data_IF_581424307093
#
_entry.id   IF_581424307093
#
_cell.length_a   1.000
_cell.length_b   1.000
_cell.length_c   1.000
_cell.angle_alpha   90.00
_cell.angle_beta   90.00
_cell.angle_gamma   90.00
#
_symmetry.space_group_name_H-M   'P 1'
#
loop_
_entity.id
_entity.type
_entity.pdbx_description
1 polymer ?
#
# COMPACT_ATOMS: atom_id res chain seq x y z
N UNK A 1 -26.88 -23.27 -10.22
CA UNK A 1 -26.69 -22.32 -9.42
C UNK A 1 -25.86 -23.00 -8.39
N UNK A 2 -26.26 -23.89 -7.91
CA UNK A 2 -25.78 -24.34 -6.60
C UNK A 2 -24.17 -24.94 -7.00
N UNK A 3 -24.22 -25.80 -8.14
CA UNK A 3 -22.75 -26.40 -8.32
C UNK A 3 -22.09 -25.06 -8.39
N UNK A 4 -22.18 -24.06 -9.64
CA UNK A 4 -21.25 -22.94 -9.56
C UNK A 4 -20.69 -22.15 -8.08
N UNK A 5 -21.48 -22.36 -7.11
CA UNK A 5 -21.17 -21.77 -5.32
C UNK A 5 -20.52 -22.85 -5.19
N UNK A 6 -20.85 -24.39 -4.91
CA UNK A 6 -19.60 -25.53 -4.49
C UNK A 6 -18.58 -25.05 -5.21
N UNK A 7 -18.18 -24.75 -6.26
CA UNK A 7 -16.91 -24.65 -7.30
C UNK A 7 -16.47 -23.50 -6.89
N UNK A 8 -17.10 -22.01 -6.53
CA UNK A 8 -16.56 -21.16 -6.31
C UNK A 8 -15.87 -21.07 -5.47
N UNK A 9 -16.87 -21.83 -4.09
CA UNK A 9 -16.32 -21.89 -2.56
C UNK A 9 -15.00 -22.56 -2.92
N UNK A 10 -14.99 -23.93 -3.36
CA UNK A 10 -13.45 -24.80 -3.53
C UNK A 10 -12.20 -23.99 -3.61
N UNK A 11 -12.51 -23.41 -4.85
CA UNK A 11 -11.76 -22.36 -5.68
C UNK A 11 -11.15 -21.30 -4.76
N UNK A 12 -12.18 -21.09 -3.71
CA UNK A 12 -11.68 -19.86 -2.94
C UNK A 12 -10.40 -20.10 -1.61
N UNK A 13 -10.84 -21.42 -1.03
CA UNK A 13 -10.43 -22.11 0.03
C UNK A 13 -8.95 -23.18 -0.76
N UNK A 14 -8.95 -23.60 -1.57
CA UNK A 14 -7.58 -24.00 -2.20
C UNK A 14 -6.92 -23.61 -2.94
N UNK A 15 -5.27 -23.39 -2.01
CA UNK A 15 -4.26 -22.51 -3.11
C UNK A 15 -3.47 -23.53 -2.77
N UNK A 16 -2.43 -23.74 -3.93
CA UNK A 16 -1.23 -24.75 -3.86
C UNK A 16 -0.36 -23.56 -3.11
N UNK A 17 1.12 -24.41 -2.94
CA UNK A 17 2.18 -24.12 -2.21
C UNK A 17 3.11 -22.37 -3.00
N UNK A 18 2.23 -22.61 -4.10
CA UNK A 18 2.92 -21.13 -4.97
C UNK A 18 1.53 -20.14 -5.14
N UNK A 19 0.51 -20.26 -4.25
CA UNK A 19 -0.35 -19.44 -4.33
C UNK A 19 -1.42 -19.29 -5.50
N UNK A 20 -1.23 -20.81 -6.42
CA UNK A 20 -2.36 -20.87 -7.86
C UNK A 20 -3.66 -21.76 -7.04
N UNK A 21 -4.60 -21.14 -7.30
CA UNK A 21 -5.97 -21.81 -6.75
C UNK A 21 -6.43 -23.07 -8.19
N UNK A 22 -7.07 -23.48 -7.44
CA UNK A 22 -7.37 -24.94 -8.17
C UNK A 22 -8.31 -24.48 -9.59
N UNK A 23 -8.22 -25.12 -10.83
CA UNK A 23 -8.63 -24.77 -11.89
C UNK A 23 -9.83 -25.52 -11.66
N UNK A 24 -11.16 -24.42 -12.65
CA UNK A 24 -12.46 -25.60 -12.67
C UNK A 24 -12.43 -26.73 -13.02
N UNK A 25 -11.68 -27.17 -13.80
CA UNK A 25 -11.89 -28.30 -14.89
C UNK A 25 -11.46 -29.59 -13.58
N UNK A 26 -10.43 -29.54 -12.61
CA UNK A 26 -10.32 -29.79 -11.51
C UNK A 26 -11.16 -30.29 -10.58
N UNK A 27 -12.28 -29.12 -10.09
CA UNK A 27 -12.99 -28.90 -9.04
C UNK A 27 -13.89 -29.73 -9.73
N UNK A 28 -14.54 -30.19 -10.86
CA UNK A 28 -15.47 -30.74 -11.44
C UNK A 28 -15.09 -32.11 -11.80
N UNK A 29 -13.82 -32.80 -11.95
CA UNK A 29 -13.46 -33.67 -11.64
C UNK A 29 -13.18 -34.81 -10.24
N UNK A 30 -13.07 -33.49 -9.47
CA UNK A 30 -13.27 -33.52 -7.79
C UNK A 30 -15.21 -34.15 -7.47
N UNK A 31 -15.73 -33.48 -8.43
CA UNK A 31 -17.22 -33.46 -8.30
C UNK A 31 -17.49 -34.87 -8.25
N UNK A 32 -17.21 -35.23 -9.65
CA UNK A 32 -17.42 -36.82 -10.23
C UNK A 32 -16.76 -37.67 -9.47
N UNK A 33 -15.75 -38.08 -9.32
CA UNK A 33 -14.22 -38.82 -9.02
C UNK A 33 -15.11 -39.40 -7.49
N UNK A 34 -15.15 -37.95 -6.55
CA UNK A 34 -15.05 -38.10 -5.02
C UNK A 34 -16.13 -37.35 -4.34
N UNK A 35 -16.64 -36.27 -5.25
CA UNK A 35 -17.85 -35.43 -4.59
C UNK A 35 -17.21 -34.63 -3.69
N UNK A 36 -17.83 -33.94 -3.18
CA UNK A 36 -17.27 -32.73 -1.95
C UNK A 36 -18.16 -32.44 -1.05
N UNK A 37 -17.58 -32.47 0.60
CA UNK A 37 -18.67 -32.21 1.41
C UNK A 37 -18.97 -31.08 1.63
N UNK A 38 -20.22 -30.44 2.20
CA UNK A 38 -20.95 -29.36 2.31
C UNK A 38 -21.56 -29.72 3.82
N UNK A 39 -22.03 -28.08 4.35
CA UNK A 39 -22.79 -28.40 5.10
C UNK A 39 -24.04 -29.10 5.45
N UNK A 40 -24.89 -29.27 3.84
CA UNK A 40 -25.83 -30.02 3.67
C UNK A 40 -25.17 -31.90 3.46
N UNK A 41 -24.07 -31.77 3.33
CA UNK A 41 -23.87 -33.40 2.89
C UNK A 41 -23.24 -33.73 1.80
N UNK A 42 -22.55 -34.32 1.42
CA UNK A 42 -21.88 -34.87 0.51
C UNK A 42 -22.51 -34.39 -0.93
N UNK A 43 -22.04 -33.81 -1.91
CA UNK A 43 -22.32 -33.51 -3.18
C UNK A 43 -21.51 -34.07 -3.94
N UNK A 44 -21.97 -35.19 -4.78
CA UNK A 44 -21.62 -35.83 -5.92
C UNK A 44 -21.97 -35.54 -7.23
N UNK A 45 -21.83 -35.47 -8.74
CA UNK A 45 -22.17 -34.75 -9.87
C UNK A 45 -21.80 -36.25 -10.71
N UNK A 46 -22.69 -36.59 -11.48
CA UNK A 46 -23.20 -37.72 -13.27
C UNK A 46 -21.44 -37.06 -13.72
N UNK A 47 -20.29 -37.98 -14.18
CA UNK A 47 -19.79 -37.51 -14.97
C UNK A 47 -20.21 -37.50 -16.59
N UNK A 48 -19.29 -36.35 -17.20
CA UNK A 48 -19.54 -35.13 -18.12
C UNK A 48 -20.75 -34.67 -18.04
N UNK A 49 -21.38 -34.44 -17.03
CA UNK A 49 -22.79 -33.38 -16.64
C UNK A 49 -22.45 -31.74 -16.61
N UNK A 50 -21.17 -31.96 -16.11
CA UNK A 50 -20.46 -30.77 -15.86
C UNK A 50 -19.51 -30.15 -17.19
N UNK A 51 -19.59 -29.41 -18.05
CA UNK A 51 -18.32 -28.78 -18.74
C UNK A 51 -17.87 -27.61 -18.46
N UNK A 52 -16.79 -27.16 -18.43
CA UNK A 52 -15.67 -26.38 -18.22
C UNK A 52 -16.60 -24.62 -18.00
N UNK A 53 -16.38 -24.60 -20.17
CA UNK A 53 -17.10 -23.73 -20.39
C UNK A 53 -18.41 -23.47 -19.91
N UNK A 54 -19.16 -23.93 -19.55
CA UNK A 54 -20.55 -24.20 -19.44
C UNK A 54 -20.57 -23.50 -18.04
N UNK A 55 -19.99 -24.02 -17.34
CA UNK A 55 -19.59 -23.86 -15.50
C UNK A 55 -18.41 -22.44 -15.81
N UNK A 56 -17.90 -22.13 -16.38
CA UNK A 56 -17.15 -21.00 -15.98
C UNK A 56 -18.20 -19.56 -16.61
N UNK A 57 -18.85 -19.68 -17.73
CA UNK A 57 -19.37 -18.79 -18.04
C UNK A 57 -21.03 -18.64 -16.90
N UNK A 58 -21.53 -19.32 -16.22
CA UNK A 58 -22.20 -19.50 -15.08
C UNK A 58 -21.54 -18.21 -14.22
N UNK A 59 -20.65 -18.80 -13.63
CA UNK A 59 -19.45 -18.20 -12.61
C UNK A 59 -19.60 -16.78 -13.00
N UNK A 60 -19.08 -16.47 -13.74
CA UNK A 60 -18.71 -14.68 -14.67
C UNK A 60 -20.17 -14.51 -14.46
N UNK A 61 -21.58 -15.00 -14.74
CA UNK A 61 -22.89 -14.52 -15.18
C UNK A 61 -23.14 -14.19 -13.56
N UNK A 62 -22.98 -14.77 -12.47
CA UNK A 62 -23.19 -14.83 -11.12
C UNK A 62 -22.07 -14.26 -10.24
N UNK A 63 -21.52 -13.62 -10.88
CA UNK A 63 -20.83 -13.05 -10.15
C UNK A 63 -19.71 -13.62 -9.21
N UNK A 64 -19.38 -15.03 -9.42
CA UNK A 64 -18.65 -16.02 -8.63
C UNK A 64 -17.06 -16.47 -9.32
N UNK A 65 -16.77 -15.80 -10.59
CA UNK A 65 -15.63 -15.97 -10.61
C UNK A 65 -14.91 -15.13 -10.06
N UNK A 66 -13.22 -15.62 -9.90
CA UNK A 66 -11.99 -15.75 -9.25
C UNK A 66 -11.62 -13.80 -9.48
N UNK A 67 -11.21 -13.49 -10.43
CA UNK A 67 -11.25 -11.97 -10.19
C UNK A 67 -11.99 -10.86 -9.75
N UNK A 68 -13.19 -11.58 -9.75
CA UNK A 68 -14.77 -10.57 -9.13
C UNK A 68 -15.17 -10.59 -7.99
N UNK A 69 -14.76 -12.05 -7.32
CA UNK A 69 -14.47 -12.78 -6.03
C UNK A 69 -13.23 -12.09 -4.90
N UNK A 70 -12.01 -11.33 -5.52
CA UNK A 70 -10.91 -10.97 -5.12
C UNK A 70 -10.93 -9.96 -5.10
N UNK A 71 -12.01 -9.06 -6.20
CA UNK A 71 -11.88 -7.60 -6.33
C UNK A 71 -11.41 -7.02 -5.12
N UNK A 72 -11.06 -6.49 -4.76
CA UNK A 72 -10.74 -5.54 -3.37
C UNK A 72 -11.94 -4.36 -3.82
N UNK A 73 -12.48 -3.74 -2.97
CA UNK A 73 -13.52 -2.61 -2.68
C UNK A 73 -12.33 -1.83 -3.82
N UNK A 74 -13.23 -0.61 -4.39
CA UNK A 74 -12.72 0.34 -5.03
C UNK A 74 -11.74 1.13 -3.67
N UNK A 75 -10.87 1.50 -4.09
CA UNK A 75 -9.76 2.24 -2.85
C UNK A 75 -10.62 3.87 -3.16
N UNK A 76 -11.18 3.81 -1.60
CA UNK A 76 -11.86 5.55 -1.58
C UNK A 76 -10.97 5.80 -1.40
N UNK A 77 -10.90 6.92 -2.42
CA UNK A 77 -9.82 8.42 -2.80
C UNK A 77 -10.39 8.76 -1.11
N UNK A 78 -8.90 8.98 -0.61
CA UNK A 78 -8.96 10.19 0.58
C UNK A 78 -9.01 11.40 0.13
N UNK A 79 -9.33 12.65 0.54
CA UNK A 79 -9.32 13.62 0.05
C UNK A 79 -9.31 14.79 1.67
N UNK A 80 -7.87 15.59 1.69
CA UNK A 80 -8.47 16.38 2.78
C UNK A 80 -9.22 17.38 2.17
N UNK A 81 -9.81 18.02 3.17
CA UNK A 81 -11.04 18.85 2.63
C UNK A 81 -10.37 20.34 2.95
N UNK A 82 -9.38 20.85 3.71
CA UNK A 82 -8.66 21.66 3.36
C UNK A 82 -7.35 21.82 2.83
N UNK A 83 -6.49 22.86 2.80
CA UNK A 83 -5.12 22.43 3.02
C UNK A 83 -4.34 22.89 3.83
N UNK A 84 -3.32 21.99 4.61
CA UNK A 84 -2.71 21.64 5.56
C UNK A 84 -3.18 20.72 6.59
N UNK A 85 -4.69 20.36 6.04
CA UNK A 85 -4.99 19.22 7.35
C UNK A 85 -4.40 17.82 7.11
N UNK A 86 -3.73 17.30 5.61
CA UNK A 86 -3.40 16.36 5.47
C UNK A 86 -1.63 16.60 4.78
N UNK A 87 -0.79 16.50 5.14
CA UNK A 87 0.73 16.21 3.98
C UNK A 87 0.81 14.92 3.61
N UNK A 88 1.68 14.57 2.90
CA UNK A 88 1.79 13.31 2.74
C UNK A 88 3.31 13.46 2.59
N UNK A 89 4.65 12.93 3.49
CA UNK A 89 5.71 12.90 3.73
C UNK A 89 6.83 11.51 2.88
N UNK A 90 7.53 11.92 1.78
CA UNK A 90 8.36 10.46 1.78
C UNK A 90 9.65 11.00 1.65
N UNK A 91 10.33 9.99 1.23
CA UNK A 91 12.14 10.39 1.07
C UNK A 91 12.60 9.05 0.43
N UNK A 92 13.06 9.73 -0.57
CA UNK A 92 13.78 8.02 -1.78
C UNK A 92 14.69 8.72 -1.89
N UNK A 93 15.69 7.47 -1.79
CA UNK A 93 16.69 7.68 -2.57
C UNK A 93 17.10 8.55 -4.52
N UNK A 94 17.59 9.39 -4.14
CA UNK A 94 17.81 10.15 -5.95
C UNK A 94 18.27 9.21 -6.61
N UNK A 95 17.70 9.68 -7.94
CA UNK A 95 18.70 8.59 -9.39
C UNK A 95 19.77 9.56 -10.00
N UNK A 96 19.93 10.62 -9.13
CA UNK A 96 21.14 11.64 -9.61
C UNK A 96 22.81 10.83 -8.79
N UNK A 97 22.95 10.30 -9.75
CA UNK A 97 24.66 9.48 -9.41
C UNK A 97 26.26 9.74 -9.28
N UNK A 98 25.88 11.18 -9.50
CA UNK A 98 26.92 11.75 -9.46
C UNK A 98 26.94 13.31 -8.99
N UNK A 99 27.05 13.84 -7.67
CA UNK A 99 27.22 14.70 -6.42
C UNK A 99 28.41 14.78 -6.24
N UNK A 100 29.32 15.48 -5.89
CA UNK A 100 30.34 15.86 -5.51
C UNK A 100 30.10 16.47 -3.98
N UNK A 101 30.66 15.28 -3.43
CA UNK A 101 30.48 15.49 -1.66
C UNK A 101 30.70 16.39 -1.30
N UNK A 102 29.73 17.19 -0.07
CA UNK A 102 29.86 18.74 0.34
C UNK A 102 30.88 18.71 1.23
N UNK A 103 31.66 20.07 1.81
CA UNK A 103 32.73 19.68 2.11
C UNK A 103 32.88 19.30 3.25
N UNK A 104 31.56 19.48 4.25
CA UNK A 104 30.90 19.25 5.45
C UNK A 104 30.47 17.69 6.00
N UNK A 105 30.87 16.60 4.38
CA UNK A 105 31.16 15.35 4.71
C UNK A 105 31.96 15.47 5.42
N UNK A 106 31.74 14.07 6.65
CA UNK A 106 32.44 13.80 7.65
C UNK A 106 32.97 11.92 7.18
N UNK A 107 34.61 11.72 6.29
CA UNK A 107 34.57 10.22 5.93
C UNK A 107 34.09 9.11 6.23
N UNK A 108 34.83 9.44 7.17
CA UNK A 108 34.60 8.24 8.70
C UNK A 108 32.99 7.77 8.91
N UNK A 109 31.98 8.52 8.31
CA UNK A 109 31.02 7.98 8.54
C UNK A 109 30.17 7.24 7.54
N UNK A 110 31.43 7.07 6.11
CA UNK A 110 30.82 6.27 4.90
C UNK A 110 30.62 7.11 3.85
N UNK A 111 30.51 6.52 2.84
CA UNK A 111 29.76 7.35 1.50
C UNK A 111 28.04 8.33 1.96
N UNK A 112 27.45 9.34 1.62
CA UNK A 112 26.72 10.20 1.99
C UNK A 112 25.71 9.19 0.68
N UNK A 113 24.37 9.66 0.70
CA UNK A 113 23.42 9.32 -0.32
C UNK A 113 22.72 10.41 -0.22
N UNK A 114 22.37 11.16 -1.59
CA UNK A 114 21.64 11.82 -1.97
C UNK A 114 20.19 11.24 -1.89
N UNK A 115 19.54 11.91 -0.97
CA UNK A 115 18.00 11.98 -1.08
C UNK A 115 17.21 12.96 -1.19
N UNK A 116 15.95 12.76 -2.04
CA UNK A 116 15.14 13.42 -2.29
C UNK A 116 13.53 13.57 -0.86
N UNK A 117 13.84 14.65 -0.49
CA UNK A 117 12.50 14.60 0.81
C UNK A 117 11.87 15.46 -0.16
N UNK A 118 10.50 15.19 -0.26
CA UNK A 118 9.12 15.72 -0.61
C UNK A 118 8.07 15.66 0.72
N UNK A 119 7.23 16.37 0.29
CA UNK A 119 5.81 16.81 1.48
C UNK A 119 4.99 17.37 -0.33
N UNK A 120 4.07 16.64 0.22
CA UNK A 120 2.52 16.99 -0.80
C UNK A 120 1.38 17.38 -0.16
N UNK A 121 0.97 18.71 -0.09
CA UNK A 121 -0.53 19.21 0.76
C UNK A 121 -1.81 18.18 0.08
N UNK A 122 -2.32 16.89 0.47
CA UNK A 122 -2.95 16.26 0.04
C UNK A 122 -4.41 16.90 -0.70
N UNK A 123 -5.16 18.09 -0.84
CA UNK A 123 -6.05 19.23 -0.89
C UNK A 123 -5.62 19.82 -2.08
N UNK A 124 -4.42 20.43 -2.31
CA UNK A 124 -4.12 21.11 -3.35
C UNK A 124 -3.17 20.81 -4.58
N UNK A 125 -2.42 19.58 -3.73
CA UNK A 125 -1.63 18.84 -4.29
C UNK A 125 0.10 19.82 -4.79
N UNK A 126 0.19 20.68 -3.85
CA UNK A 126 1.48 21.39 -3.98
C UNK A 126 2.17 20.53 -2.96
N UNK A 127 3.76 21.09 -3.79
CA UNK A 127 4.63 19.71 -3.41
C UNK A 127 5.47 20.30 -2.89
N UNK A 128 6.57 20.34 -1.44
CA UNK A 128 7.92 20.87 -1.41
C UNK A 128 8.65 20.07 -1.38
N UNK A 129 9.86 20.39 -2.58
CA UNK A 129 10.72 19.32 -2.27
C UNK A 129 12.18 20.03 -1.82
N UNK A 130 13.36 19.52 -1.46
CA UNK A 130 14.47 19.71 -1.25
C UNK A 130 15.35 18.28 -1.22
N UNK A 131 16.41 18.34 -2.21
CA UNK A 131 17.34 17.34 -1.93
C UNK A 131 18.56 17.22 -0.97
N UNK A 132 19.21 16.49 -0.45
CA UNK A 132 19.86 16.57 1.02
C UNK A 132 20.91 15.55 0.92
N UNK A 133 22.13 15.43 0.95
CA UNK A 133 23.02 14.52 1.15
C UNK A 133 22.92 14.20 2.35
N UNK A 134 22.73 13.28 2.80
CA UNK A 134 22.36 11.92 4.10
C UNK A 134 23.07 10.70 4.38
N UNK A 135 23.71 10.31 5.11
CA UNK A 135 24.04 9.21 5.67
C UNK A 135 23.02 7.83 5.62
N UNK A 136 21.28 8.12 5.30
CA UNK A 136 20.42 7.00 5.53
C UNK A 136 19.25 7.80 6.04
N UNK A 137 18.05 7.41 5.72
CA UNK A 137 17.29 7.86 6.56
C UNK A 137 16.96 8.07 7.77
N UNK A 138 17.21 9.42 8.41
CA UNK A 138 17.69 9.64 9.93
C UNK A 138 16.35 10.78 10.24
N UNK A 139 16.21 11.26 11.40
CA UNK A 139 14.72 11.62 12.24
C UNK A 139 15.25 13.26 12.07
N UNK A 140 16.78 12.97 12.22
CA UNK A 140 17.32 14.78 11.92
C UNK A 140 17.03 15.72 11.00
N UNK A 141 17.29 14.71 9.65
CA UNK A 141 17.01 15.28 8.55
C UNK A 141 15.69 15.50 7.90
N UNK A 142 14.64 14.73 8.48
CA UNK A 142 13.33 14.22 8.47
C UNK A 142 12.81 15.87 8.76
N UNK A 143 12.91 15.90 10.40
CA UNK A 143 12.62 17.29 10.86
C UNK A 143 12.93 18.26 10.53
N UNK A 144 14.34 18.89 10.47
CA UNK A 144 14.79 19.82 9.53
C UNK A 144 14.27 20.33 7.96
N UNK A 145 14.07 19.31 7.09
CA UNK A 145 12.89 19.23 6.17
C UNK A 145 11.79 19.73 6.22
N UNK A 146 10.88 18.81 7.45
CA UNK A 146 9.32 19.19 7.51
C UNK A 146 9.52 20.91 8.46
N UNK A 147 10.56 21.22 9.03
CA UNK A 147 10.75 22.54 9.85
C UNK A 147 10.79 23.68 8.07
N UNK A 148 11.37 23.36 7.56
CA UNK A 148 11.36 24.00 6.35
C UNK A 148 10.56 24.00 5.36
N UNK A 149 10.05 23.01 5.49
CA UNK A 149 8.74 23.09 4.72
C UNK A 149 7.79 24.27 5.34
N UNK A 150 7.19 23.79 6.48
CA UNK A 150 6.42 24.76 7.04
C UNK A 150 6.71 26.19 7.46
N UNK A 151 7.71 26.77 7.16
CA UNK A 151 8.44 28.08 7.25
C UNK A 151 7.94 28.66 5.84
N UNK A 152 7.61 30.07 6.03
CA UNK A 152 7.08 30.95 5.04
C UNK A 152 8.22 31.04 4.30
N UNK A 153 7.88 30.88 2.99
CA UNK A 153 8.99 31.02 1.84
C UNK A 153 8.80 32.61 1.41
N UNK A 154 10.37 33.31 0.86
CA UNK A 154 10.92 34.41 0.70
C UNK A 154 9.95 34.29 -0.68
N UNK A 155 9.71 33.74 -1.74
CA UNK A 155 8.47 33.70 -2.88
C UNK A 155 7.43 33.62 -2.68
N UNK A 156 6.59 34.91 -2.37
CA UNK A 156 4.75 34.50 -2.04
C UNK A 156 4.09 34.05 -2.87
N UNK A 157 4.22 33.18 -3.89
CA UNK A 157 3.66 32.44 -4.93
C UNK A 157 3.56 31.20 -4.35
N UNK A 158 5.07 30.83 -3.86
CA UNK A 158 5.09 29.37 -3.14
C UNK A 158 4.16 29.44 -2.17
N UNK A 159 3.23 28.60 -2.53
CA UNK A 159 1.76 28.40 -1.80
C UNK A 159 2.09 27.45 -0.19
N UNK A 160 3.06 26.88 -0.44
CA UNK A 160 3.25 25.51 0.95
C UNK A 160 4.04 26.34 1.86
N UNK A 161 3.35 26.84 3.24
CA UNK A 161 3.26 26.93 4.57
C UNK A 161 2.56 26.52 5.56
N UNK A 162 2.85 26.63 6.93
CA UNK A 162 2.32 26.73 7.90
C UNK A 162 2.23 24.95 8.20
N UNK A 163 1.68 24.76 9.48
CA UNK A 163 1.67 23.50 10.14
C UNK A 163 0.36 22.95 9.66
N UNK A 164 0.73 21.28 9.55
CA UNK A 164 -0.11 20.23 8.84
C UNK A 164 -0.64 19.76 9.85
N UNK A 165 -2.25 19.43 9.92
CA UNK A 165 -2.64 18.77 11.33
C UNK A 165 -2.74 17.36 11.08
N UNK A 166 -2.14 16.80 10.22
CA UNK A 166 -1.78 15.30 9.95
C UNK A 166 -1.22 15.29 9.00
N UNK A 167 -0.02 14.52 9.32
CA UNK A 167 1.36 13.79 8.14
C UNK A 167 1.03 12.36 8.19
N UNK A 168 1.25 11.90 7.04
CA UNK A 168 1.44 10.78 6.18
C UNK A 168 2.40 10.12 5.92
N UNK A 169 3.18 9.07 6.54
CA UNK A 169 4.64 8.71 5.96
C UNK A 169 4.44 7.51 6.08
N UNK A 170 5.32 6.77 5.50
CA UNK A 170 6.41 5.10 5.61
C UNK A 170 6.68 4.99 6.92
N UNK A 171 6.54 3.31 6.63
CA UNK A 171 6.65 2.99 8.34
C UNK A 171 8.36 2.72 8.50
N UNK A 172 9.23 3.68 7.89
CA UNK A 172 10.27 3.80 7.81
C UNK A 172 11.16 4.03 9.56
N UNK A 173 12.09 3.85 9.08
CA UNK A 173 13.50 4.58 10.46
C UNK A 173 12.64 6.03 10.98
N UNK A 174 12.34 6.49 10.29
CA UNK A 174 11.72 8.43 10.79
C UNK A 174 10.58 7.88 12.01
N UNK A 175 9.32 7.18 11.39
CA UNK A 175 8.64 7.17 11.66
C UNK A 175 8.86 6.23 13.25
N UNK A 176 9.70 5.28 13.57
CA UNK A 176 9.88 4.71 14.49
C UNK A 176 10.77 5.44 15.70
N UNK A 177 11.37 6.30 14.98
CA UNK A 177 11.95 7.58 16.54
C UNK A 177 11.65 8.21 17.08
N UNK A 178 11.95 8.34 18.54
CA UNK A 178 11.28 9.06 19.43
C UNK A 178 11.53 10.22 19.35
N UNK A 179 12.68 10.68 19.10
CA UNK A 179 12.74 12.34 18.71
C UNK A 179 11.99 12.37 17.24
N UNK A 180 11.37 12.03 16.51
CA UNK A 180 10.40 12.30 15.40
C UNK A 180 8.64 12.20 16.04
N UNK A 181 8.34 11.06 16.62
CA UNK A 181 6.95 11.31 17.72
C UNK A 181 7.46 12.41 18.61
N UNK A 182 8.03 13.08 19.51
CA UNK A 182 7.59 13.76 20.45
C UNK A 182 8.09 15.50 19.64
N UNK A 183 8.83 15.70 18.55
CA UNK A 183 8.58 16.35 17.91
C UNK A 183 6.82 17.06 17.81
N UNK A 184 6.54 16.08 16.95
CA UNK A 184 5.02 15.65 16.54
C UNK A 184 4.13 16.37 17.54
N UNK A 185 4.12 15.59 18.59
CA UNK A 185 3.20 15.74 19.67
C UNK A 185 3.61 17.35 20.14
N UNK A 186 4.39 17.74 20.62
CA UNK A 186 4.60 19.25 20.44
C UNK A 186 4.80 20.19 19.59
N UNK A 187 4.35 19.64 18.19
CA UNK A 187 3.22 20.64 17.22
C UNK A 187 2.48 20.14 17.29
N UNK A 188 1.98 19.41 18.05
CA UNK A 188 0.54 19.02 17.72
C UNK A 188 0.28 18.51 16.35
N UNK A 189 1.00 17.88 15.55
CA UNK A 189 0.62 16.88 14.56
C UNK A 189 0.33 15.36 14.87
N UNK A 190 -0.90 15.24 14.66
CA UNK A 190 -1.16 13.74 14.27
C UNK A 190 -0.30 13.23 13.04
N UNK A 191 0.03 12.05 12.94
CA UNK A 191 0.83 11.20 12.12
C UNK A 191 0.32 9.84 11.97
N UNK A 192 0.36 9.02 10.98
CA UNK A 192 0.26 7.60 10.31
C UNK A 192 1.10 7.23 9.57
N UNK A 193 1.73 6.00 9.79
CA UNK A 193 1.78 5.06 8.95
C UNK A 193 1.63 4.60 8.03
N UNK A 194 1.67 3.85 6.59
CA UNK A 194 1.06 2.64 6.04
C UNK A 194 0.57 1.28 6.89
N UNK A 195 -0.56 0.93 6.68
CA UNK A 195 -0.48 -0.16 7.64
C UNK A 195 0.18 -1.45 6.93
N UNK A 196 1.77 -2.13 7.40
CA UNK A 196 2.18 -2.88 6.86
C UNK A 196 1.47 -3.89 6.24
N UNK A 197 1.98 -4.42 4.92
CA UNK A 197 1.06 -5.36 3.92
C UNK A 197 0.69 -6.92 4.94
N UNK A 198 -0.02 -7.06 5.46
CA UNK A 198 -0.34 -8.33 6.08
C UNK A 198 0.76 -9.59 5.58
N UNK A 199 1.22 -10.53 6.37
CA UNK A 199 2.30 -11.46 5.92
C UNK A 199 1.31 -12.22 4.31
N UNK A 200 -0.20 -11.76 4.20
CA UNK A 200 -0.67 -12.90 3.81
C UNK A 200 -0.81 -11.71 2.04
N UNK A 201 -0.37 -11.07 2.05
CA UNK A 201 -0.43 -9.87 0.62
C UNK A 201 -2.10 -9.01 0.96
N UNK A 202 -2.83 -9.35 1.45
CA UNK A 202 -3.87 -8.27 2.16
C UNK A 202 -3.32 -6.90 2.18
N UNK A 203 -3.76 -5.57 1.35
CA UNK A 203 -3.08 -4.58 1.77
C UNK A 203 -4.67 -4.83 2.70
N UNK A 204 -4.62 -3.67 3.88
CA UNK A 204 -5.63 -3.58 4.47
C UNK A 204 -5.80 -2.18 4.16
N UNK A 205 -6.67 -1.77 3.41
CA UNK A 205 -6.94 0.19 3.57
C UNK A 205 -7.97 0.79 4.40
#
# INVERSE_FOLDING_TARGET
KHYCEIIAAVKLRTTNKQGRHVSTKRVIQLLEEHGIETPQGLVKVPKDLLHKSTVDAYLSQLHLDQPRLYRQPPAVRFQAEHSNDCWQFDMSPSDLKYIEAPSWIDPSKGRPTLMLFSVVDDRSGVAYMEYRCVYGEDAESALRFLFNAMAPKADPAFLIQGRPKFLYLDNGPVAKSRVFQNVMQSLDIDWKTHIPAGKDGQRVT
#
